data_IF_637311202641
#
_entry.id   IF_637311202641
#
_cell.length_a   1.000
_cell.length_b   1.000
_cell.length_c   1.000
_cell.angle_alpha   90.00
_cell.angle_beta   90.00
_cell.angle_gamma   90.00
#
_symmetry.space_group_name_H-M   'P 1'
#
loop_
_entity.id
_entity.type
_entity.pdbx_description
1 polymer ?
#
# COMPACT_ATOMS: atom_id res chain seq x y z
N UNK A 1 22.65 9.48 -19.10
CA UNK A 1 22.40 7.94 -19.66
C UNK A 1 22.43 7.28 -18.63
N UNK A 2 21.27 6.91 -18.34
CA UNK A 2 20.90 5.84 -17.07
C UNK A 2 20.76 4.15 -17.59
N UNK A 3 20.79 3.89 -19.14
CA UNK A 3 20.45 2.84 -19.88
C UNK A 3 21.25 2.49 -20.63
N UNK A 4 22.48 2.14 -20.22
CA UNK A 4 23.52 1.69 -21.23
C UNK A 4 24.49 0.60 -20.27
N UNK A 5 23.96 -0.33 -19.55
CA UNK A 5 24.51 -1.01 -18.51
C UNK A 5 23.67 -2.09 -18.33
N UNK A 6 24.22 -3.65 -18.11
CA UNK A 6 23.16 -4.71 -17.78
C UNK A 6 22.65 -4.64 -16.70
N UNK A 7 21.39 -5.40 -16.44
CA UNK A 7 20.65 -4.87 -14.75
C UNK A 7 20.65 -5.63 -14.24
N UNK A 8 21.62 -4.10 -13.26
CA UNK A 8 22.27 -4.41 -11.91
C UNK A 8 21.26 -4.48 -10.64
N UNK A 9 20.42 -5.17 -10.69
CA UNK A 9 19.49 -5.54 -9.78
C UNK A 9 18.92 -6.85 -9.55
N UNK A 10 20.68 -7.41 -8.58
CA UNK A 10 20.87 -9.00 -8.35
C UNK A 10 20.23 -8.47 -6.26
N UNK A 11 19.54 -8.90 -6.43
CA UNK A 11 18.97 -9.37 -5.03
C UNK A 11 19.44 -10.46 -4.46
N UNK A 12 20.48 -10.62 -3.84
CA UNK A 12 20.80 -11.78 -2.98
C UNK A 12 19.77 -11.03 -0.94
N UNK A 13 19.81 -9.91 -0.79
CA UNK A 13 19.13 -9.14 0.05
C UNK A 13 17.86 -9.14 0.50
N UNK A 14 17.34 -9.79 1.68
CA UNK A 14 15.61 -9.99 1.53
C UNK A 14 15.25 -8.68 2.20
N UNK A 15 15.61 -7.72 2.18
CA UNK A 15 15.06 -6.19 2.43
C UNK A 15 15.44 -5.27 0.71
N UNK A 16 14.66 -4.74 0.08
CA UNK A 16 14.44 -4.13 -1.30
C UNK A 16 13.98 -2.31 -0.92
N UNK A 17 14.35 -1.46 -1.43
CA UNK A 17 13.60 -0.21 -1.17
C UNK A 17 13.89 0.46 -2.49
N UNK A 18 12.82 1.22 -3.39
CA UNK A 18 12.96 2.10 -4.53
C UNK A 18 12.06 3.16 -4.16
N UNK A 19 13.41 4.12 -4.44
CA UNK A 19 12.93 5.81 -4.20
C UNK A 19 12.03 6.05 -5.56
N UNK A 20 10.58 6.47 -5.15
CA UNK A 20 10.00 7.28 -6.46
C UNK A 20 9.76 8.58 -6.17
N UNK A 21 10.83 8.90 -5.04
CA UNK A 21 10.75 10.56 -5.55
C UNK A 21 11.91 11.41 -6.44
N UNK A 22 12.75 10.36 -6.31
CA UNK A 22 13.58 11.10 -7.73
C UNK A 22 12.85 10.13 -8.85
N UNK A 23 12.18 9.32 -9.03
CA UNK A 23 11.68 9.11 -10.18
C UNK A 23 10.38 10.03 -10.80
N UNK A 24 9.72 10.30 -10.06
CA UNK A 24 8.62 10.96 -10.31
C UNK A 24 8.68 12.78 -10.25
N UNK A 25 9.95 13.39 -9.42
CA UNK A 25 10.68 14.81 -9.50
C UNK A 25 11.18 15.01 -11.46
N UNK A 26 11.29 13.89 -12.02
CA UNK A 26 11.24 14.03 -13.42
C UNK A 26 9.77 14.34 -14.48
N UNK A 27 10.25 16.08 -14.80
CA UNK A 27 8.59 16.34 -15.74
C UNK A 27 7.75 15.76 -16.61
N UNK A 28 8.76 14.29 -17.06
CA UNK A 28 8.20 14.03 -17.85
C UNK A 28 7.18 12.24 -17.70
N UNK A 29 6.07 12.80 -17.44
CA UNK A 29 5.26 12.05 -17.09
C UNK A 29 5.05 10.39 -17.99
N UNK A 30 5.54 10.41 -19.36
CA UNK A 30 5.75 9.10 -19.68
C UNK A 30 6.73 8.19 -19.22
N UNK A 31 7.67 9.40 -19.11
CA UNK A 31 8.86 8.43 -18.34
C UNK A 31 8.75 7.87 -17.22
N UNK A 32 8.33 8.44 -16.41
CA UNK A 32 8.02 8.24 -14.77
C UNK A 32 7.28 6.98 -15.04
N UNK A 33 5.92 6.94 -15.79
CA UNK A 33 4.95 5.94 -16.02
C UNK A 33 6.26 4.21 -16.53
N UNK A 34 6.94 4.64 -17.15
CA UNK A 34 7.21 3.50 -18.29
C UNK A 34 8.38 3.03 -16.78
N UNK A 35 8.81 3.66 -16.02
CA UNK A 35 10.02 3.03 -14.72
C UNK A 35 8.84 2.44 -14.15
N UNK A 36 7.73 2.96 -13.73
CA UNK A 36 6.69 2.52 -13.02
C UNK A 36 6.56 1.48 -13.33
N UNK A 37 5.96 1.19 -14.32
CA UNK A 37 5.39 -0.21 -14.73
C UNK A 37 6.94 -0.96 -14.79
N UNK A 38 8.17 -0.49 -15.00
CA UNK A 38 9.03 -2.17 -15.19
C UNK A 38 9.15 -2.37 -13.60
N UNK A 39 9.10 -1.47 -12.49
CA UNK A 39 9.28 -1.47 -10.86
C UNK A 39 8.07 -2.96 -10.88
N UNK A 40 7.10 -2.16 -10.83
CA UNK A 40 5.86 -2.74 -10.68
C UNK A 40 5.88 -4.39 -11.54
N UNK A 41 6.71 -4.63 -12.61
CA UNK A 41 6.92 -5.67 -13.30
C UNK A 41 7.41 -6.72 -12.90
N UNK A 42 9.11 -6.09 -12.24
CA UNK A 42 10.02 -6.45 -11.84
C UNK A 42 9.51 -7.62 -10.27
N UNK A 43 8.51 -6.41 -9.33
CA UNK A 43 7.90 -7.13 -8.15
C UNK A 43 7.06 -8.31 -8.63
N UNK A 44 6.03 -8.20 -10.15
CA UNK A 44 5.40 -9.71 -9.97
C UNK A 44 6.27 -10.55 -10.28
N UNK A 45 7.32 -10.39 -10.63
CA UNK A 45 8.30 -11.56 -11.80
C UNK A 45 8.90 -12.24 -10.26
N UNK A 46 9.09 -11.27 -8.97
CA UNK A 46 9.86 -11.76 -7.52
C UNK A 46 9.26 -12.41 -7.18
N UNK A 47 7.42 -11.94 -7.05
CA UNK A 47 6.54 -13.01 -6.47
C UNK A 47 6.72 -14.97 -6.98
N UNK A 48 6.78 -14.91 -8.35
CA UNK A 48 6.48 -15.94 -9.08
C UNK A 48 7.84 -16.68 -8.80
N UNK A 49 8.71 -16.04 -8.57
CA UNK A 49 10.25 -16.87 -8.61
C UNK A 49 10.48 -16.94 -6.98
N UNK A 50 9.80 -16.38 -5.84
CA UNK A 50 9.54 -17.06 -4.54
C UNK A 50 8.64 -18.22 -4.25
N UNK A 51 7.16 -18.47 -5.61
CA UNK A 51 6.65 -19.22 -4.86
C UNK A 51 7.17 -20.62 -6.10
N UNK A 52 8.04 -20.67 -6.66
CA UNK A 52 9.11 -21.54 -7.99
C UNK A 52 9.72 -21.74 -6.79
N UNK A 53 10.80 -20.78 -6.01
CA UNK A 53 11.50 -21.68 -4.99
C UNK A 53 10.97 -22.22 -4.07
N UNK A 54 9.38 -21.82 -3.23
CA UNK A 54 8.98 -22.57 -2.37
C UNK A 54 8.41 -24.07 -3.12
N UNK A 55 7.90 -24.20 -4.32
CA UNK A 55 8.18 -25.38 -4.51
C UNK A 55 8.91 -25.86 -4.67
N UNK A 56 10.13 -25.72 -5.12
CA UNK A 56 11.10 -26.25 -5.44
C UNK A 56 12.18 -27.25 -4.35
N UNK A 57 11.77 -26.32 -3.35
CA UNK A 57 12.58 -26.48 -1.61
C UNK A 57 11.82 -26.98 -0.91
N UNK A 58 10.37 -27.08 -1.10
CA UNK A 58 9.44 -26.75 -0.06
C UNK A 58 9.47 -25.58 0.86
N UNK A 59 10.05 -24.77 0.57
CA UNK A 59 10.19 -23.47 1.47
C UNK A 59 8.74 -23.12 2.24
N UNK A 60 8.84 -21.89 3.18
CA UNK A 60 7.47 -21.20 3.54
C UNK A 60 7.95 -19.81 3.08
N UNK A 61 8.86 -19.13 2.20
CA UNK A 61 9.46 -17.79 2.30
C UNK A 61 8.17 -17.21 1.77
N UNK A 62 8.04 -15.91 2.87
CA UNK A 62 7.11 -14.79 2.64
C UNK A 62 7.68 -13.46 2.00
N UNK A 63 6.82 -13.13 0.91
CA UNK A 63 6.78 -11.80 0.17
C UNK A 63 6.09 -10.70 0.93
N UNK A 64 6.87 -9.64 1.56
CA UNK A 64 6.06 -8.65 1.92
C UNK A 64 6.33 -7.28 0.85
N UNK A 65 4.78 -6.50 0.49
CA UNK A 65 5.52 -5.82 -0.61
C UNK A 65 4.34 -4.18 -0.01
N UNK A 66 5.47 -2.94 -0.02
CA UNK A 66 5.25 -2.13 1.27
C UNK A 66 5.12 -1.32 0.19
N UNK A 67 3.94 -0.29 -0.40
CA UNK A 67 3.36 0.82 -1.28
C UNK A 67 3.24 1.77 -0.38
N UNK A 68 4.45 2.79 0.12
CA UNK A 68 4.24 4.16 0.87
C UNK A 68 3.54 5.28 -0.51
N UNK A 69 2.96 6.21 0.09
CA UNK A 69 2.69 7.19 -0.51
C UNK A 69 1.35 6.72 -1.53
N UNK A 70 0.60 5.57 -1.55
CA UNK A 70 0.31 5.23 -2.67
C UNK A 70 -0.83 6.06 -3.48
N UNK A 71 -0.89 7.23 -2.44
CA UNK A 71 -2.32 8.45 -3.64
C UNK A 71 -1.12 9.49 -4.76
N UNK A 72 0.23 9.32 -4.43
CA UNK A 72 0.31 9.80 -5.58
C UNK A 72 1.02 8.77 -7.08
N UNK A 73 0.14 7.78 -6.90
CA UNK A 73 -0.03 6.39 -8.11
C UNK A 73 -1.62 6.42 -8.59
N UNK A 74 -2.27 7.63 -7.79
CA UNK A 74 -3.74 7.61 -8.49
C UNK A 74 -3.80 9.16 -8.81
N UNK A 75 -3.54 9.11 -10.51
CA UNK A 75 -3.81 10.29 -11.09
C UNK A 75 -4.89 9.59 -12.19
N UNK A 76 -5.72 11.03 -12.70
CA UNK A 76 -6.86 10.27 -13.36
C UNK A 76 -6.03 9.96 -14.90
N UNK A 77 -4.79 10.61 -14.65
CA UNK A 77 -3.79 10.99 -16.40
C UNK A 77 -3.11 8.88 -16.21
N UNK A 78 -3.08 8.34 -15.32
CA UNK A 78 -2.39 7.05 -15.28
C UNK A 78 -3.65 6.15 -14.30
N UNK A 79 -4.38 6.00 -15.00
CA UNK A 79 -5.48 4.85 -14.47
C UNK A 79 -4.76 3.08 -14.43
N UNK A 80 -3.65 3.40 -14.64
CA UNK A 80 -3.34 1.81 -15.22
C UNK A 80 -1.87 1.11 -13.24
N UNK A 81 -1.81 1.89 -12.96
CA UNK A 81 -1.00 1.69 -11.50
C UNK A 81 -2.15 1.61 -10.51
N UNK A 82 -2.82 1.48 -10.86
CA UNK A 82 -4.96 1.24 -9.61
C UNK A 82 -4.69 -0.04 -10.26
N UNK A 83 -4.97 -0.56 -11.51
CA UNK A 83 -5.40 -1.69 -11.77
C UNK A 83 -4.35 -2.75 -11.74
N UNK A 84 -3.29 -2.27 -11.84
CA UNK A 84 -1.94 -2.71 -11.26
C UNK A 84 -1.75 -3.32 -9.63
N UNK A 85 -1.76 -2.01 -8.52
CA UNK A 85 -2.18 -2.45 -7.57
C UNK A 85 -3.12 -3.64 -7.35
N UNK A 86 -3.87 -3.37 -7.59
CA UNK A 86 -5.42 -4.28 -7.65
C UNK A 86 -5.14 -5.81 -7.90
N UNK A 87 -4.38 -5.93 -9.34
CA UNK A 87 -3.93 -7.53 -9.65
C UNK A 87 -3.11 -8.09 -8.74
N UNK A 88 -2.20 -6.88 -8.31
CA UNK A 88 -0.82 -7.58 -7.37
C UNK A 88 -1.55 -7.95 -6.28
N UNK A 89 -2.23 -7.34 -5.15
CA UNK A 89 -2.97 -7.54 -4.48
C UNK A 89 -3.81 -9.13 -4.40
N UNK A 90 -4.48 -8.75 -5.25
CA UNK A 90 -5.24 -10.59 -5.65
C UNK A 90 -3.80 -11.62 -5.84
N UNK A 91 -2.72 -10.92 -6.62
CA UNK A 91 -1.61 -12.08 -6.77
C UNK A 91 -0.70 -12.50 -5.69
N UNK A 92 -0.77 -11.39 -4.87
CA UNK A 92 0.52 -11.85 -3.45
C UNK A 92 -0.48 -12.42 -2.64
N UNK A 93 -1.97 -12.45 -2.77
CA UNK A 93 -2.73 -13.09 -1.63
C UNK A 93 -2.48 -14.51 -2.06
N UNK A 94 -2.63 -14.74 -3.08
CA UNK A 94 -2.74 -16.58 -3.24
C UNK A 94 -1.23 -16.98 -3.17
N UNK A 95 -0.04 -16.43 -3.27
CA UNK A 95 1.00 -16.96 -2.55
C UNK A 95 1.49 -16.61 -1.12
N UNK A 96 0.68 -16.11 0.01
CA UNK A 96 0.45 -16.20 1.00
C UNK A 96 1.26 -15.22 1.69
N UNK A 97 1.54 -14.23 0.67
CA UNK A 97 2.32 -12.47 1.07
C UNK A 97 1.19 -11.92 1.32
N UNK A 98 2.03 -10.76 1.49
CA UNK A 98 1.14 -9.43 2.05
C UNK A 98 1.53 -8.10 0.95
N UNK A 99 0.34 -7.01 0.64
CA UNK A 99 0.61 -5.99 0.26
C UNK A 99 -0.02 -5.02 1.70
N UNK A 100 1.21 -3.78 1.68
CA UNK A 100 0.73 -3.36 2.55
C UNK A 100 0.33 -1.68 1.74
N UNK A 101 -0.55 -1.08 1.71
CA UNK A 101 -0.62 0.24 0.47
C UNK A 101 -0.73 1.26 2.17
N UNK A 102 0.06 2.36 1.88
CA UNK A 102 -0.20 3.24 2.77
C UNK A 102 -0.64 4.87 2.42
N UNK A 103 -1.57 5.24 2.63
CA UNK A 103 -1.66 7.12 2.08
C UNK A 103 -2.29 7.43 3.21
N UNK A 104 -1.58 9.12 2.86
CA UNK A 104 -2.28 9.83 3.77
C UNK A 104 -3.15 10.80 3.12
N UNK A 105 -3.58 10.52 1.82
CA UNK A 105 -4.27 11.81 1.38
C UNK A 105 -5.64 10.40 0.45
N UNK A 106 -6.93 10.61 1.01
CA UNK A 106 -7.74 9.45 1.03
C UNK A 106 -8.89 10.33 -0.36
N UNK A 107 -8.57 11.51 -0.74
CA UNK A 107 -9.75 12.28 -1.34
C UNK A 107 -8.76 11.60 -3.28
N UNK A 108 -7.64 11.62 -3.30
CA UNK A 108 -7.15 11.19 -4.36
C UNK A 108 -8.01 10.08 -5.03
N UNK A 109 -8.28 9.17 -3.50
CA UNK A 109 -8.99 7.53 -3.79
C UNK A 109 -10.58 7.57 -4.20
N UNK A 110 -10.95 9.06 -3.86
CA UNK A 110 -12.46 9.38 -4.27
C UNK A 110 -12.79 10.11 -5.06
N UNK A 111 -11.89 10.88 -5.60
CA UNK A 111 -11.99 12.01 -6.58
C UNK A 111 -12.67 11.63 -7.93
N UNK A 112 -12.86 10.72 -8.28
CA UNK A 112 -13.83 10.34 -9.95
C UNK A 112 -14.91 8.85 -9.45
N UNK A 113 -15.96 8.91 -9.96
CA UNK A 113 -16.10 7.53 -10.17
C UNK A 113 -15.68 6.21 -10.29
N UNK A 114 -14.92 6.10 -11.38
CA UNK A 114 -13.76 5.33 -11.80
C UNK A 114 -12.79 4.77 -10.80
N UNK A 115 -12.37 5.95 -9.99
CA UNK A 115 -11.45 5.82 -9.20
C UNK A 115 -11.81 5.26 -7.59
N UNK A 116 -12.91 5.72 -7.24
CA UNK A 116 -13.62 5.37 -6.36
C UNK A 116 -13.72 4.00 -6.45
N UNK A 117 -14.32 3.39 -7.48
CA UNK A 117 -14.71 1.62 -7.53
C UNK A 117 -13.33 1.35 -7.77
N UNK A 118 -12.11 1.62 -7.90
CA UNK A 118 -11.11 0.79 -8.14
C UNK A 118 -10.32 0.91 -7.28
N UNK A 119 -10.58 2.09 -6.49
CA UNK A 119 -10.45 2.45 -4.43
C UNK A 119 -10.24 1.19 -3.69
N UNK A 120 -12.48 1.29 -4.21
CA UNK A 120 -12.89 0.42 -3.23
C UNK A 120 -12.55 -1.02 -3.72
N UNK A 121 -12.27 -1.48 -4.74
CA UNK A 121 -12.12 -2.82 -5.11
C UNK A 121 -10.29 -3.28 -4.02
N UNK A 122 -9.80 -2.49 -4.22
CA UNK A 122 -8.31 -2.13 -3.51
C UNK A 122 -8.75 -2.42 -1.61
N UNK A 123 -9.69 -1.62 -0.95
CA UNK A 123 -9.73 -2.01 0.17
C UNK A 123 -10.82 -3.25 0.35
N UNK A 124 -11.23 -3.54 -0.22
CA UNK A 124 -12.08 -4.82 -0.59
C UNK A 124 -11.14 -5.97 -0.49
N UNK A 125 -9.85 -5.66 -1.46
CA UNK A 125 -9.34 -6.74 -1.45
C UNK A 125 -8.39 -7.09 0.03
N UNK A 126 -8.17 -6.00 0.64
CA UNK A 126 -7.55 -5.47 2.26
C UNK A 126 -8.13 -6.28 3.33
N UNK A 127 -7.96 -7.27 3.97
CA UNK A 127 -8.05 -8.54 5.24
C UNK A 127 -7.95 -7.37 5.96
N UNK A 128 -7.08 -6.21 6.54
CA UNK A 128 -6.60 -5.62 7.36
C UNK A 128 -6.92 -4.53 6.88
N UNK A 129 -7.31 -3.21 8.33
CA UNK A 129 -7.48 -2.18 7.48
C UNK A 129 -6.66 -1.22 9.18
N UNK A 130 -5.63 0.04 9.46
CA UNK A 130 -5.22 0.44 10.09
C UNK A 130 -5.43 1.88 9.94
N UNK A 131 -6.78 2.41 10.28
CA UNK A 131 -6.82 3.78 10.11
C UNK A 131 -6.68 4.40 11.42
N UNK A 132 -5.57 5.71 11.27
CA UNK A 132 -5.20 6.81 12.21
C UNK A 132 -5.57 8.18 12.26
N UNK A 133 -5.47 8.75 12.89
CA UNK A 133 -6.25 9.86 13.59
C UNK A 133 -6.56 10.60 12.20
N UNK A 134 -7.41 11.08 11.15
CA UNK A 134 -7.83 11.50 10.17
C UNK A 134 -8.06 13.01 10.78
N UNK A 135 -8.16 14.08 9.87
CA UNK A 135 -9.11 15.27 9.71
C UNK A 135 -10.34 15.20 9.94
N UNK A 136 -11.55 15.99 10.10
CA UNK A 136 -13.04 16.03 9.70
C UNK A 136 -13.07 15.64 8.31
N UNK A 137 -12.72 16.31 6.96
CA UNK A 137 -12.52 16.47 6.01
C UNK A 137 -12.60 15.24 5.45
N UNK A 138 -10.95 14.12 5.69
CA UNK A 138 -10.78 13.30 5.28
C UNK A 138 -11.78 12.31 5.83
N UNK A 139 -12.25 12.23 6.89
CA UNK A 139 -13.16 11.54 7.65
C UNK A 139 -14.37 11.21 6.81
N UNK A 140 -14.63 12.43 6.08
CA UNK A 140 -15.75 12.11 4.90
C UNK A 140 -15.96 11.51 3.60
N UNK A 141 -14.34 11.46 3.17
CA UNK A 141 -14.22 10.46 2.56
C UNK A 141 -13.75 8.84 2.83
N UNK A 142 -13.25 9.32 3.98
CA UNK A 142 -13.21 7.38 4.50
C UNK A 142 -14.69 6.58 4.67
N UNK A 143 -15.79 7.93 5.10
CA UNK A 143 -17.04 6.97 5.08
C UNK A 143 -17.51 6.70 3.75
N UNK A 144 -17.34 7.65 3.26
CA UNK A 144 -17.45 7.09 1.34
C UNK A 144 -17.09 5.65 0.69
N UNK A 145 -15.94 5.51 1.55
CA UNK A 145 -14.82 4.85 1.25
C UNK A 145 -15.14 3.63 1.63
N UNK A 146 -15.35 3.37 2.63
CA UNK A 146 -15.78 2.31 3.51
C UNK A 146 -17.76 1.71 3.26
N UNK A 147 -18.57 2.94 2.67
CA UNK A 147 -20.01 2.52 2.60
C UNK A 147 -20.50 1.32 2.14
N UNK A 148 -19.55 0.53 1.28
CA UNK A 148 -20.25 -0.65 0.66
C UNK A 148 -19.29 -1.59 1.26
N UNK A 149 -18.33 -1.52 2.29
CA UNK A 149 -17.04 -1.90 2.79
C UNK A 149 -17.30 -2.49 4.68
N UNK A 150 -18.60 -2.20 4.66
CA UNK A 150 -19.32 -2.50 6.01
C UNK A 150 -19.63 -1.35 6.98
N UNK A 151 -19.53 -0.06 6.13
CA UNK A 151 -19.85 1.61 6.84
C UNK A 151 -18.99 1.52 8.01
N UNK A 152 -18.92 2.61 8.14
CA UNK A 152 -18.16 3.49 9.59
C UNK A 152 -19.11 4.52 10.51
N UNK A 153 -19.69 3.61 10.92
CA UNK A 153 -20.94 4.23 12.07
C UNK A 153 -20.25 5.41 13.22
N UNK A 154 -20.98 6.48 13.63
CA UNK A 154 -20.91 7.19 14.00
C UNK A 154 -19.66 7.32 15.59
N UNK A 155 -20.18 6.30 16.28
CA UNK A 155 -19.00 6.24 17.14
C UNK A 155 -17.98 5.49 16.77
N UNK A 156 -17.56 5.23 15.91
CA UNK A 156 -16.06 4.53 15.16
C UNK A 156 -15.84 5.69 14.66
N UNK A 157 -15.95 6.91 13.96
CA UNK A 157 -15.89 8.31 13.51
C UNK A 157 -15.38 9.10 14.27
N UNK A 158 -16.29 9.05 15.91
CA UNK A 158 -15.95 10.15 17.11
C UNK A 158 -14.39 9.27 17.57
N UNK A 159 -14.31 7.96 17.36
CA UNK A 159 -12.92 7.46 18.17
C UNK A 159 -11.92 7.87 17.11
N UNK A 160 -12.13 7.77 15.64
CA UNK A 160 -10.97 8.01 14.95
C UNK A 160 -10.82 9.36 14.96
N UNK A 161 -11.43 10.03 15.07
CA UNK A 161 -11.22 11.75 15.03
C UNK A 161 -10.37 11.99 16.50
N UNK A 162 -11.03 11.35 17.51
CA UNK A 162 -10.44 11.53 18.75
C UNK A 162 -9.36 10.74 19.00
N UNK A 163 -8.65 10.10 18.26
CA UNK A 163 -7.58 9.04 19.09
C UNK A 163 -6.02 10.41 18.98
N UNK A 164 -5.16 9.67 20.14
CA UNK A 164 -3.75 10.30 19.80
C UNK A 164 -3.03 9.90 18.76
N UNK A 165 -1.75 10.45 18.43
CA UNK A 165 -0.67 10.09 17.63
C UNK A 165 -0.75 8.52 18.30
N UNK A 166 -0.11 7.94 17.39
CA UNK A 166 0.19 6.21 17.91
C UNK A 166 -0.97 5.39 17.79
N UNK A 167 -2.10 5.99 17.98
CA UNK A 167 -3.12 4.56 17.94
C UNK A 167 -4.15 5.03 16.71
N UNK A 168 -4.36 4.03 16.34
CA UNK A 168 -5.03 3.20 15.70
C UNK A 168 -6.34 2.75 15.27
N UNK A 169 -7.38 3.19 14.65
CA UNK A 169 -9.01 2.01 14.58
C UNK A 169 -8.46 0.84 13.71
N UNK A 170 -8.47 -0.21 13.75
CA UNK A 170 -8.11 -1.51 13.24
C UNK A 170 -9.46 -2.60 13.10
N UNK A 171 -9.31 -2.83 11.71
CA UNK A 171 -10.62 -3.63 11.07
C UNK A 171 -9.75 -4.75 10.62
N UNK A 172 -10.30 -5.95 11.47
CA UNK A 172 -9.31 -7.24 11.02
C UNK A 172 -10.68 -7.91 10.20
N UNK A 173 -12.26 -8.05 10.70
CA UNK A 173 -13.20 -8.00 10.08
C UNK A 173 -14.40 -7.51 9.94
N UNK A 174 -15.46 -7.47 9.19
CA UNK A 174 -16.50 -6.71 9.26
C UNK A 174 -17.22 -6.57 10.71
N UNK A 175 -16.79 -7.32 11.80
CA UNK A 175 -17.63 -7.47 13.42
C UNK A 175 -16.23 -7.44 14.06
N UNK A 176 -15.13 -7.22 13.66
CA UNK A 176 -14.01 -7.24 14.60
C UNK A 176 -13.60 -6.16 14.25
N UNK A 177 -13.39 -5.01 14.87
CA UNK A 177 -13.17 -3.78 14.88
C UNK A 177 -12.79 -3.18 16.60
N UNK A 178 -11.54 -2.72 16.57
CA UNK A 178 -10.97 -2.08 18.12
C UNK A 178 -10.24 -0.95 17.61
N UNK A 179 -10.05 0.01 18.72
CA UNK A 179 -8.56 1.16 18.55
C UNK A 179 -7.44 0.38 19.79
N UNK A 180 -6.65 0.10 19.15
CA UNK A 180 -5.58 -0.60 19.59
C UNK A 180 -4.18 0.75 19.96
N UNK A 181 -3.51 0.94 20.81
CA UNK A 181 -2.68 1.44 20.93
C UNK A 181 -0.88 1.15 20.34
N UNK A 182 -0.29 1.56 19.25
CA UNK A 182 0.87 1.43 18.18
C UNK A 182 1.94 2.00 19.44
N UNK A 183 2.96 1.26 20.18
CA UNK A 183 3.95 1.73 20.75
C UNK A 183 5.27 0.69 20.01
N UNK A 184 6.28 1.81 19.70
CA UNK A 184 7.62 1.37 19.23
C UNK A 184 8.25 0.53 20.10
N UNK A 185 8.71 -0.77 20.06
CA UNK A 185 9.39 -1.62 20.92
C UNK A 185 10.47 -0.60 21.56
N UNK A 186 11.38 -1.49 23.00
CA UNK A 186 12.57 -0.50 23.24
C UNK A 186 13.78 -0.75 22.39
N UNK A 187 14.48 0.20 21.82
CA UNK A 187 15.29 0.29 20.89
C UNK A 187 15.12 0.26 19.56
N UNK A 188 13.58 0.12 19.05
CA UNK A 188 13.97 0.41 17.53
C UNK A 188 13.79 2.07 17.15
N UNK A 189 13.47 3.42 18.00
CA UNK A 189 13.58 4.30 18.12
C UNK A 189 15.16 4.97 17.95
N UNK A 190 15.89 3.82 18.36
CA UNK A 190 17.13 4.37 18.70
C UNK A 190 18.09 3.67 16.67
N UNK A 191 17.43 2.98 16.36
CA UNK A 191 17.69 2.38 14.62
C UNK A 191 17.26 3.24 13.64
N UNK A 192 16.69 4.50 13.71
CA UNK A 192 16.41 5.89 13.27
C UNK A 192 16.60 7.13 13.50
N UNK A 193 17.09 7.11 14.57
CA UNK A 193 17.69 8.23 15.44
C UNK A 193 19.61 8.44 15.37
N UNK A 194 19.94 7.40 14.97
CA UNK A 194 21.16 7.35 14.59
C UNK A 194 21.43 7.45 12.75
N UNK A 195 21.53 8.69 13.06
CA UNK A 195 21.89 9.61 11.89
C UNK A 195 22.49 10.74 12.05
#
# INVERSE_FOLDING_TARGET
>A
ALWNGEATITTDENFVVFDFQSLLANKNGTIANAQMLLVLKWLDNEIIKNREYNMMYHASRKIVIVIDEAHVFIDDKYPIALDFMFQLAKRIRKYNGMQIVITQNIKDFVGTEELARKSTAIINASQYSFIFPLSPNDMTDLIKLYENAGAINESEQDDIVNNGRGRAFVITSPGERTNVDIVAGTGIEELFTMS
#
